data_IF_109369399382
#
_entry.id   IF_109369399382
#
_cell.length_a   1.000
_cell.length_b   1.000
_cell.length_c   1.000
_cell.angle_alpha   90.00
_cell.angle_beta   90.00
_cell.angle_gamma   90.00
#
_symmetry.space_group_name_H-M   'P 1'
#
loop_
_entity.id
_entity.type
_entity.pdbx_description
1 polymer ?
#
# COMPACT_ATOMS: atom_id res chain seq x y z
N UNK A 1 -6.71 -16.98 -6.11
CA UNK A 1 -6.28 -15.41 -7.24
C UNK A 1 -5.64 -14.17 -6.44
N UNK A 2 -4.77 -14.29 -6.94
CA UNK A 2 -3.54 -13.32 -6.27
C UNK A 2 -4.53 -11.78 -6.32
N UNK A 3 -4.28 -11.36 -4.60
CA UNK A 3 -4.85 -9.87 -4.19
C UNK A 3 -3.63 -9.16 -3.65
N UNK A 4 -3.24 -7.68 -4.14
CA UNK A 4 -2.62 -7.07 -3.73
C UNK A 4 -3.09 -6.11 -3.04
N UNK A 5 -2.42 -5.74 -1.85
CA UNK A 5 -3.39 -4.58 -0.56
C UNK A 5 -1.97 -3.41 -0.73
N UNK A 6 -1.74 -2.73 -1.33
CA UNK A 6 -0.78 -1.54 -1.36
C UNK A 6 -1.27 -0.56 -0.25
N UNK A 7 -0.82 -0.81 0.80
CA UNK A 7 -1.08 0.00 2.53
C UNK A 7 -0.16 0.98 2.73
N UNK A 8 -0.89 2.52 2.47
CA UNK A 8 -0.34 3.85 2.50
C UNK A 8 -0.71 4.42 3.94
N UNK A 9 -0.39 3.07 4.76
CA UNK A 9 -0.69 4.51 6.43
C UNK A 9 0.80 4.36 6.73
N UNK A 10 0.79 6.00 7.21
CA UNK A 10 2.10 6.22 7.62
C UNK A 10 2.64 5.76 8.95
N UNK A 11 1.82 5.08 9.84
CA UNK A 11 2.10 4.38 11.16
C UNK A 11 1.09 3.48 10.82
N UNK A 12 1.37 2.19 10.22
CA UNK A 12 -0.19 1.13 10.73
C UNK A 12 -0.31 0.59 11.70
N UNK A 13 0.97 0.57 13.05
CA UNK A 13 0.99 -0.20 14.08
C UNK A 13 -0.03 0.42 14.98
N UNK A 14 0.21 1.87 14.66
CA UNK A 14 -0.84 2.94 16.11
C UNK A 14 -2.16 2.77 15.57
N UNK A 15 -2.40 2.21 14.14
CA UNK A 15 -3.80 2.34 13.38
C UNK A 15 -4.25 1.67 13.74
N UNK A 16 -5.92 1.86 14.19
CA UNK A 16 -7.08 1.23 14.45
C UNK A 16 -7.83 0.37 13.14
N UNK A 17 -7.92 1.09 12.48
CA UNK A 17 -8.73 0.56 11.17
C UNK A 17 -8.07 0.17 10.13
N UNK A 18 -6.89 0.58 9.96
CA UNK A 18 -6.43 -0.02 9.13
C UNK A 18 -5.48 -1.26 8.95
N UNK A 19 -5.12 -1.28 10.35
CA UNK A 19 -4.64 -2.50 11.31
C UNK A 19 -5.61 -3.86 11.71
N UNK A 20 -6.77 -3.32 11.89
CA UNK A 20 -7.91 -4.58 11.70
C UNK A 20 -8.34 -4.67 10.79
N UNK A 21 -8.12 -4.03 9.65
CA UNK A 21 -8.61 -4.68 8.13
C UNK A 21 -7.33 -5.63 7.88
N UNK A 22 -5.98 -5.09 8.24
CA UNK A 22 -5.27 -6.07 7.24
C UNK A 22 -4.83 -7.33 8.48
N UNK A 23 -5.50 -7.25 9.51
CA UNK A 23 -5.32 -8.74 10.65
C UNK A 23 -6.42 -9.48 10.21
N UNK A 24 -7.69 -8.77 9.40
CA UNK A 24 -8.89 -9.70 9.16
C UNK A 24 -8.45 -10.33 7.77
N UNK A 25 -7.62 -9.99 7.04
CA UNK A 25 -7.43 -10.32 6.06
C UNK A 25 -6.19 -11.24 5.44
N UNK A 26 -5.31 -11.00 6.52
CA UNK A 26 -3.50 -11.77 6.26
C UNK A 26 -3.33 -13.02 5.95
N UNK A 27 -4.72 -13.78 6.50
CA UNK A 27 -4.68 -15.42 6.46
C UNK A 27 -5.23 -15.99 4.96
N UNK A 28 -5.65 -15.11 4.27
CA UNK A 28 -6.03 -15.44 3.15
C UNK A 28 -5.55 -15.28 1.97
N UNK A 29 -3.96 -15.24 2.29
CA UNK A 29 -3.05 -15.24 0.80
C UNK A 29 -2.80 -13.85 0.25
N UNK A 30 -3.56 -13.19 0.87
CA UNK A 30 -3.04 -12.00 0.27
C UNK A 30 -1.88 -10.59 0.27
N UNK A 31 -1.41 -10.47 -0.25
CA UNK A 31 0.32 -10.01 -0.57
C UNK A 31 -0.01 -8.71 0.06
N UNK A 32 0.67 -7.67 0.84
CA UNK A 32 0.99 -6.78 1.55
C UNK A 32 2.20 -5.97 1.15
N UNK A 33 1.97 -5.05 0.00
CA UNK A 33 2.79 -3.92 -0.22
C UNK A 33 2.45 -2.86 1.25
N UNK A 34 3.80 -2.48 1.99
CA UNK A 34 3.37 -1.16 3.22
C UNK A 34 4.37 -0.48 2.91
N UNK A 35 4.00 0.54 2.27
CA UNK A 35 4.74 1.84 1.79
C UNK A 35 5.91 2.60 2.88
N UNK A 36 5.12 2.88 3.55
CA UNK A 36 5.77 3.72 4.56
C UNK A 36 6.93 2.93 5.48
N UNK A 37 6.91 1.38 5.39
CA UNK A 37 7.51 0.35 5.80
C UNK A 37 9.03 0.33 4.73
N UNK A 38 8.52 0.31 3.87
CA UNK A 38 9.44 -0.35 3.36
C UNK A 38 9.92 1.38 2.43
N UNK A 39 9.36 1.89 2.41
CA UNK A 39 10.63 3.25 2.01
C UNK A 39 9.97 4.70 2.43
N UNK A 40 10.04 5.08 4.07
CA UNK A 40 10.54 5.47 5.11
C UNK A 40 10.92 6.93 4.39
N UNK A 41 11.63 6.31 3.75
CA UNK A 41 13.09 7.84 3.24
C UNK A 41 12.36 8.05 2.07
N UNK A 42 11.31 7.86 1.23
CA UNK A 42 10.22 8.32 0.05
C UNK A 42 11.19 7.67 -1.29
N UNK A 43 12.20 6.63 -0.89
CA UNK A 43 12.88 6.06 -2.48
C UNK A 43 11.94 5.05 -2.51
N UNK A 44 11.18 5.38 -3.34
CA UNK A 44 10.15 4.33 -3.97
C UNK A 44 11.01 3.14 -5.36
N UNK A 45 11.07 1.94 -4.90
CA UNK A 45 11.73 1.26 -5.94
C UNK A 45 10.69 1.15 -7.38
N UNK A 46 10.34 1.50 -8.17
CA UNK A 46 9.36 1.89 -9.19
C UNK A 46 9.95 0.66 -10.17
N UNK A 47 10.19 -0.02 -10.42
CA UNK A 47 10.64 -1.70 -11.31
C UNK A 47 10.19 -2.70 -9.95
N UNK A 48 10.53 -2.68 -8.96
CA UNK A 48 9.74 -3.64 -7.81
C UNK A 48 8.46 -3.40 -7.86
N UNK A 49 7.83 -2.50 -7.29
CA UNK A 49 6.45 -2.31 -7.60
C UNK A 49 5.36 -2.34 -8.53
N UNK A 50 6.21 -1.79 -9.62
CA UNK A 50 5.22 -2.18 -10.92
C UNK A 50 5.79 -3.75 -11.66
N UNK A 51 6.62 -4.70 -11.01
CA UNK A 51 6.63 -6.18 -11.36
C UNK A 51 5.42 -6.17 -10.00
N UNK A 52 5.18 -5.89 -9.02
CA UNK A 52 4.24 -6.59 -7.96
C UNK A 52 2.94 -6.16 -8.36
N UNK A 53 2.59 -4.92 -8.79
CA UNK A 53 1.23 -4.79 -9.67
C UNK A 53 1.07 -5.85 -10.15
N UNK A 54 1.94 -6.07 -11.71
CA UNK A 54 1.74 -6.75 -12.90
C UNK A 54 1.50 -8.75 -12.71
N UNK A 55 1.90 -8.44 -11.33
CA UNK A 55 1.26 -10.00 -10.93
C UNK A 55 0.03 -10.67 -9.95
N UNK A 56 -0.47 -9.25 -9.75
CA UNK A 56 -1.27 -8.70 -8.93
C UNK A 56 -2.61 -9.16 -10.02
N UNK A 57 -4.01 -10.36 -9.60
CA UNK A 57 -5.33 -10.30 -10.45
C UNK A 57 -6.03 -8.61 -10.14
N UNK A 58 -5.85 -8.52 -8.66
CA UNK A 58 -6.61 -7.56 -8.02
C UNK A 58 -5.65 -6.75 -7.35
N UNK A 59 -6.06 -5.38 -7.38
CA UNK A 59 -4.90 -4.34 -6.59
C UNK A 59 -6.03 -3.80 -5.88
N UNK A 60 -5.58 -3.43 -4.83
CA UNK A 60 -6.47 -2.90 -3.19
C UNK A 60 -5.90 -1.47 -3.01
N UNK A 61 -5.65 -0.33 -2.79
CA UNK A 61 -4.91 0.72 -2.51
C UNK A 61 -5.92 1.03 -0.80
N UNK A 62 -5.01 0.73 0.39
CA UNK A 62 -5.30 1.17 1.45
C UNK A 62 -4.83 1.71 1.88
N UNK A 63 -5.53 3.33 2.14
CA UNK A 63 -5.13 4.48 3.11
C UNK A 63 -6.29 5.06 3.87
N UNK A 64 -5.34 5.69 4.75
CA UNK A 64 -6.30 6.58 5.98
C UNK A 64 -6.96 8.11 5.08
N UNK A 65 -7.91 8.32 5.01
CA UNK A 65 -8.24 9.70 3.85
C UNK A 65 -7.94 10.88 4.58
N UNK A 66 -6.93 11.58 4.43
CA UNK A 66 -6.14 12.84 5.08
C UNK A 66 -6.34 14.19 4.03
N UNK A 67 -7.34 14.84 4.68
CA UNK A 67 -6.94 16.45 4.49
C UNK A 67 -8.17 15.79 2.44
N UNK A 68 -9.06 15.23 3.20
CA UNK A 68 -10.21 14.83 1.73
C UNK A 68 -8.94 13.98 0.20
N UNK A 69 -7.95 13.84 0.75
CA UNK A 69 -6.71 12.87 0.22
C UNK A 69 -6.45 12.09 0.70
N UNK A 70 -5.07 11.58 -0.02
CA UNK A 70 -4.09 10.34 0.99
C UNK A 70 -2.89 10.51 1.61
N UNK A 71 -2.38 9.83 1.76
CA UNK A 71 -0.74 10.00 2.17
C UNK A 71 -0.22 10.69 1.52
N UNK A 72 1.33 12.15 1.64
CA UNK A 72 1.58 12.19 0.33
C UNK A 72 2.93 11.08 0.14
N UNK A 73 3.12 9.56 0.67
CA UNK A 73 3.94 8.82 0.20
C UNK A 73 3.09 7.94 -0.90
N UNK A 74 1.83 8.21 -0.86
CA UNK A 74 0.81 7.11 -1.96
C UNK A 74 0.62 8.25 -2.67
N UNK A 75 0.65 9.46 -2.55
CA UNK A 75 0.65 10.34 -4.08
C UNK A 75 2.11 10.33 -4.84
N UNK A 76 3.01 10.18 -4.17
CA UNK A 76 4.44 10.06 -4.75
C UNK A 76 4.16 8.77 -5.76
N UNK A 77 3.80 7.65 -4.98
CA UNK A 77 3.76 6.07 -5.51
C UNK A 77 2.62 6.23 -6.90
N UNK A 78 1.47 7.12 -6.80
CA UNK A 78 0.60 7.11 -7.85
C UNK A 78 1.63 7.59 -8.83
N UNK A 79 2.45 8.59 -8.80
CA UNK A 79 2.83 9.36 -9.80
C UNK A 79 4.16 8.99 -10.02
N UNK A 80 4.79 8.25 -9.89
CA UNK A 80 5.97 7.58 -10.14
C UNK A 80 5.52 6.32 -11.01
N UNK A 81 4.91 5.67 -10.21
CA UNK A 81 4.78 3.54 -10.41
C UNK A 81 3.72 3.93 -11.64
N UNK A 82 2.61 4.54 -11.92
CA UNK A 82 1.64 4.41 -12.79
C UNK A 82 1.28 5.61 -13.86
N UNK A 83 2.68 6.31 -13.69
CA UNK A 83 2.92 7.60 -14.83
C UNK A 83 3.12 7.14 -15.93
#
# INVERSE_FOLDING_TARGET
MATLVVSAHPDLQTSRINKALKESIEHKGVVFSKLYQQYSDFKIDITAEQQLLTQATHIVFSFPIFWYSCSPLFKKYLDNVLA
#
